data_IF_870176297320
#
_entry.id   IF_870176297320
#
_cell.length_a   1.000
_cell.length_b   1.000
_cell.length_c   1.000
_cell.angle_alpha   90.00
_cell.angle_beta   90.00
_cell.angle_gamma   90.00
#
_symmetry.space_group_name_H-M   'P 1'
#
loop_
_entity.id
_entity.type
_entity.pdbx_description
1 polymer ?
#
# COMPACT_ATOMS: atom_id res chain seq x y z
N UNK A 1 11.90 -15.68 -0.09
CA UNK A 1 11.44 -14.31 -0.11
C UNK A 1 11.05 -13.78 -1.38
N UNK A 2 9.32 -13.36 -1.12
CA UNK A 2 8.74 -12.78 -2.14
C UNK A 2 9.79 -11.34 -2.08
N UNK A 3 10.08 -10.67 -3.13
CA UNK A 3 10.03 -8.94 -3.39
C UNK A 3 9.85 -8.44 -3.14
N UNK A 4 10.09 -7.28 -2.12
CA UNK A 4 9.70 -6.53 -1.50
C UNK A 4 8.62 -5.76 -2.73
N UNK A 5 8.87 -5.36 -3.86
CA UNK A 5 8.19 -4.72 -4.78
C UNK A 5 7.35 -5.47 -5.07
N UNK A 6 6.68 -6.46 -4.68
CA UNK A 6 5.54 -7.51 -5.49
C UNK A 6 4.67 -7.52 -4.23
N UNK A 7 4.63 -7.30 -2.97
CA UNK A 7 3.61 -7.43 -2.05
C UNK A 7 2.20 -6.81 -2.04
N UNK A 8 1.09 -7.44 -2.10
CA UNK A 8 0.15 -6.72 -2.42
C UNK A 8 -1.04 -7.25 -1.46
N UNK A 9 -1.73 -6.62 -0.68
CA UNK A 9 -3.17 -7.31 -0.13
C UNK A 9 -4.40 -6.59 -0.28
N UNK A 10 -5.44 -7.98 -0.35
CA UNK A 10 -6.85 -7.80 -1.11
C UNK A 10 -8.00 -7.43 0.22
N UNK A 11 -8.62 -6.30 0.17
CA UNK A 11 -9.49 -5.74 0.85
C UNK A 11 -10.90 -5.41 0.41
N UNK A 12 -12.21 -4.98 0.77
CA UNK A 12 -13.49 -4.99 0.38
C UNK A 12 -13.69 -3.48 1.21
N UNK A 13 -14.09 -2.52 0.13
CA UNK A 13 -14.67 -1.65 0.98
C UNK A 13 -15.95 -0.91 0.14
N UNK A 14 -17.54 -1.38 0.53
CA UNK A 14 -18.09 -1.01 0.22
C UNK A 14 -19.06 -2.00 -1.26
N UNK A 15 -18.56 -2.92 -0.72
CA UNK A 15 -19.03 -4.01 -2.07
C UNK A 15 -17.46 -3.93 -3.39
N UNK A 16 -16.32 -2.81 -2.93
CA UNK A 16 -15.56 -2.99 -4.30
C UNK A 16 -14.45 -3.77 -3.67
N UNK A 17 -14.27 -4.45 -4.77
CA UNK A 17 -12.82 -5.43 -4.36
C UNK A 17 -11.40 -4.59 -4.51
N UNK A 18 -10.50 -4.28 -3.75
CA UNK A 18 -9.38 -3.32 -4.02
C UNK A 18 -8.23 -4.12 -3.85
N UNK A 19 -7.39 -3.97 -3.88
CA UNK A 19 -5.65 -4.34 -3.40
C UNK A 19 -4.69 -3.04 -2.71
N UNK A 20 -4.22 -2.99 -1.95
CA UNK A 20 -3.65 -2.10 -1.66
C UNK A 20 -1.58 -3.05 -1.99
N UNK A 21 -1.33 -2.11 -2.61
CA UNK A 21 0.40 -3.04 -2.89
C UNK A 21 1.32 -1.33 -2.91
N UNK A 22 2.65 -1.98 -2.57
CA UNK A 22 3.47 -0.83 -2.35
C UNK A 22 4.17 -0.66 -3.91
N UNK A 23 4.56 0.46 -4.27
CA UNK A 23 5.02 0.98 -5.28
C UNK A 23 6.81 1.63 -5.13
N UNK A 24 7.68 1.92 -5.54
CA UNK A 24 9.36 2.44 -5.24
C UNK A 24 9.22 3.05 -6.31
N UNK A 25 9.31 4.74 -5.94
CA UNK A 25 9.68 5.12 -6.68
C UNK A 25 10.28 6.97 -5.94
N UNK A 26 11.39 7.73 -6.88
CA UNK A 26 12.10 8.36 -6.23
C UNK A 26 12.58 8.32 -4.95
N UNK A 27 13.02 7.02 -4.96
CA UNK A 27 13.83 6.76 -3.42
C UNK A 27 12.64 6.73 -2.34
N UNK A 28 11.27 6.37 -2.19
CA UNK A 28 10.18 6.67 -1.31
C UNK A 28 9.62 5.27 -1.67
N UNK A 29 9.33 4.24 -0.72
CA UNK A 29 8.33 3.53 -0.84
C UNK A 29 6.53 3.97 -0.75
N UNK A 30 5.72 3.80 -1.26
CA UNK A 30 4.40 4.69 -1.44
C UNK A 30 3.54 3.05 -1.78
N UNK A 31 2.14 3.56 -1.02
CA UNK A 31 1.42 2.52 -0.84
C UNK A 31 0.11 2.93 -1.43
N UNK A 32 -0.27 1.99 -2.45
CA UNK A 32 -0.92 2.27 -3.58
C UNK A 32 -2.60 1.74 -3.28
N UNK A 33 -3.43 2.14 -3.56
CA UNK A 33 -4.73 1.44 -4.14
C UNK A 33 -5.25 0.84 -5.47
N UNK A 34 -4.83 -0.09 -5.52
CA UNK A 34 -5.10 -0.51 -6.74
C UNK A 34 -7.13 -0.73 -6.82
N UNK A 35 -7.41 -0.71 -8.36
CA UNK A 35 -8.66 -1.21 -8.72
C UNK A 35 -8.56 -1.83 -10.15
N UNK A 36 -8.78 -3.15 -10.24
CA UNK A 36 -8.21 -3.70 -11.68
C UNK A 36 -7.21 -4.30 -12.04
N UNK A 37 -6.15 -3.98 -11.23
CA UNK A 37 -4.59 -3.51 -11.34
C UNK A 37 -4.09 -2.28 -11.46
N UNK A 38 -5.32 -1.29 -11.58
CA UNK A 38 -4.66 0.09 -11.81
C UNK A 38 -5.05 1.04 -10.52
N UNK A 39 -3.52 1.32 -10.59
CA UNK A 39 -3.72 2.58 -9.11
C UNK A 39 -4.96 4.08 -9.18
N UNK A 40 -5.46 3.82 -8.54
CA UNK A 40 -6.60 4.89 -8.14
C UNK A 40 -6.28 5.95 -7.12
N UNK A 41 -5.47 5.77 -5.70
CA UNK A 41 -4.88 6.81 -5.11
C UNK A 41 -3.80 6.30 -3.98
N UNK A 42 -2.96 7.48 -3.83
CA UNK A 42 -1.80 7.05 -3.19
C UNK A 42 -2.10 7.13 -1.66
N UNK A 43 -1.72 6.41 -0.80
CA UNK A 43 -1.92 5.95 1.01
C UNK A 43 -1.20 6.88 2.12
N UNK A 44 0.09 5.97 1.52
CA UNK A 44 1.23 6.57 2.89
C UNK A 44 2.48 6.31 1.42
N UNK A 45 3.51 6.93 1.83
CA UNK A 45 4.96 6.89 1.80
C UNK A 45 5.78 6.79 3.04
N UNK A 46 6.91 6.24 2.68
CA UNK A 46 8.28 5.97 3.26
C UNK A 46 8.92 5.98 3.11
N UNK A 47 10.68 6.64 3.40
CA UNK A 47 11.45 6.59 3.09
C UNK A 47 12.25 5.38 2.83
N UNK A 48 13.47 5.37 1.57
CA UNK A 48 13.95 3.96 1.41
C UNK A 48 14.81 3.42 2.32
N UNK A 49 15.47 4.51 3.47
CA UNK A 49 16.17 4.04 4.39
C UNK A 49 16.05 3.96 5.35
N UNK A 50 14.44 4.58 5.71
CA UNK A 50 13.69 3.02 7.10
C UNK A 50 13.15 1.91 6.58
N UNK A 51 13.17 1.73 5.51
CA UNK A 51 12.49 0.28 5.26
C UNK A 51 13.90 -0.34 5.03
N UNK A 52 14.80 0.28 4.39
CA UNK A 52 16.77 -0.68 4.89
C UNK A 52 17.16 -1.07 6.48
N UNK A 53 17.00 -0.14 6.94
CA UNK A 53 17.07 -0.62 8.49
C UNK A 53 16.15 -1.05 9.29
N UNK A 54 14.60 -1.07 8.62
CA UNK A 54 13.82 -2.09 9.45
C UNK A 54 14.32 -3.55 8.94
N UNK A 55 14.41 -3.35 7.77
CA UNK A 55 14.94 -5.28 7.12
C UNK A 55 16.57 -5.74 7.91
N UNK A 56 17.20 -4.31 7.51
CA UNK A 56 18.31 -4.60 9.11
C UNK A 56 18.35 -5.65 10.12
N UNK A 57 16.80 -4.74 10.69
CA UNK A 57 16.36 -5.22 12.39
C UNK A 57 16.11 -6.90 12.04
N UNK A 58 15.36 -6.73 11.03
CA UNK A 58 14.82 -8.12 10.90
C UNK A 58 13.31 -7.35 11.05
N UNK A 59 12.53 -6.56 11.03
CA UNK A 59 11.03 -5.69 11.40
C UNK A 59 10.87 -5.87 9.20
N UNK A 60 9.32 -6.05 9.34
CA UNK A 60 8.35 -6.28 8.16
C UNK A 60 7.94 -5.01 7.74
N UNK A 61 8.87 -4.38 7.36
CA UNK A 61 8.39 -2.62 7.23
C UNK A 61 7.03 -2.61 6.28
N UNK A 62 7.34 -3.48 5.43
CA UNK A 62 6.69 -3.01 4.11
C UNK A 62 5.07 -4.19 4.07
N UNK A 63 5.07 -5.28 5.21
CA UNK A 63 3.70 -5.77 5.87
C UNK A 63 3.40 -4.60 6.02
N UNK A 64 3.70 -3.80 7.56
CA UNK A 64 3.17 -3.15 8.48
C UNK A 64 2.92 -1.88 7.59
N UNK A 65 3.49 -1.14 6.41
CA UNK A 65 3.01 -0.18 6.07
C UNK A 65 1.58 -0.79 5.06
N UNK A 66 1.45 -1.74 4.27
CA UNK A 66 0.33 -2.51 3.76
C UNK A 66 -0.65 -2.64 4.65
N UNK A 67 -0.57 -2.69 5.99
CA UNK A 67 -2.17 -3.56 6.99
C UNK A 67 -2.27 -1.85 7.61
N UNK A 68 -1.37 -0.29 7.79
CA UNK A 68 -1.97 0.32 7.93
C UNK A 68 -2.28 1.15 7.22
N UNK A 69 -1.85 1.37 5.90
CA UNK A 69 -2.67 1.78 4.87
C UNK A 69 -3.86 1.13 4.45
N UNK A 70 -3.84 -0.35 4.58
CA UNK A 70 -5.74 -0.98 4.62
C UNK A 70 -6.51 -0.24 5.82
N UNK A 71 -5.68 -0.44 6.76
CA UNK A 71 -6.95 0.51 7.82
C UNK A 71 -7.16 2.05 7.51
N UNK A 72 -6.05 2.98 7.13
CA UNK A 72 -6.60 4.05 6.35
C UNK A 72 -7.60 4.19 6.07
N UNK A 73 -8.06 3.65 4.55
CA UNK A 73 -8.63 3.42 3.50
C UNK A 73 -9.75 2.83 4.24
N UNK A 74 -10.16 1.92 4.85
CA UNK A 74 -11.25 1.34 5.56
C UNK A 74 -11.67 2.52 6.47
N UNK A 75 -11.15 3.46 7.39
CA UNK A 75 -11.18 4.25 7.93
C UNK A 75 -12.00 5.47 7.30
N UNK A 76 -12.25 5.53 6.07
CA UNK A 76 -11.85 6.76 5.27
C UNK A 76 -11.04 8.08 5.26
N UNK A 77 -10.01 7.57 6.10
CA UNK A 77 -8.78 9.34 5.45
C UNK A 77 -8.48 9.09 4.50
N UNK A 78 -7.96 8.33 3.52
CA UNK A 78 -8.58 8.25 2.30
C UNK A 78 -9.55 8.37 1.05
N UNK A 79 -9.35 9.57 0.86
CA UNK A 79 -10.62 9.93 -0.19
C UNK A 79 -10.11 8.89 -1.28
N UNK A 80 -11.10 8.21 -2.37
CA UNK A 80 -11.21 7.09 -3.55
C UNK A 80 -11.85 7.91 -4.61
N UNK A 81 -11.48 7.90 -5.81
CA UNK A 81 -12.27 8.46 -6.83
C UNK A 81 -13.29 7.32 -6.79
N UNK A 82 -14.84 7.55 -7.30
CA UNK A 82 -15.62 7.24 -7.86
C UNK A 82 -14.94 6.04 -8.47
N UNK A 83 -16.40 4.97 -8.27
CA UNK A 83 -16.11 3.35 -9.08
C UNK A 83 -16.69 3.60 -10.81
N UNK A 84 -15.59 3.74 -11.61
CA UNK A 84 -15.70 3.55 -13.07
C UNK A 84 -16.98 2.36 -13.36
N UNK A 85 -17.64 3.05 -13.87
CA UNK A 85 -19.12 2.23 -14.66
C UNK A 85 -19.07 1.87 -15.86
#
# INVERSE_FOLDING_TARGET
MTSPKARRQGFTLDERPLEIGVVFDDAEWTTWVFEDGHRIAAVASIEHATVEEGLARGSDVIGELIEASVADVLAGVVELPPRKS
#
